data_IF_954786152711
#
_entry.id   IF_954786152711
#
_cell.length_a   1.000
_cell.length_b   1.000
_cell.length_c   1.000
_cell.angle_alpha   90.00
_cell.angle_beta   90.00
_cell.angle_gamma   90.00
#
_symmetry.space_group_name_H-M   'P 1'
#
loop_
_entity.id
_entity.type
_entity.pdbx_description
1 polymer ?
#
# COMPACT_ATOMS: atom_id res chain seq x y z
N UNK A 1 22.00 3.36 12.11
CA UNK A 1 20.83 4.03 12.75
C UNK A 1 19.75 2.83 12.61
N UNK A 2 18.56 3.05 13.80
CA UNK A 2 17.24 2.53 13.18
C UNK A 2 16.51 3.30 12.50
N UNK A 3 14.99 2.73 12.11
CA UNK A 3 14.32 3.69 11.83
C UNK A 3 13.55 4.24 12.63
N UNK A 4 13.41 4.12 13.71
CA UNK A 4 12.89 4.34 14.75
C UNK A 4 13.89 5.84 16.00
N UNK A 5 13.82 7.17 15.69
CA UNK A 5 14.71 8.48 16.01
C UNK A 5 14.53 7.89 17.69
N UNK A 6 13.52 7.87 18.03
CA UNK A 6 13.06 8.01 19.93
C UNK A 6 13.17 6.43 20.59
N UNK A 7 13.87 5.60 20.09
CA UNK A 7 13.83 4.44 20.10
C UNK A 7 14.34 4.49 21.50
N UNK A 8 15.27 4.20 22.45
CA UNK A 8 16.27 4.74 23.20
C UNK A 8 14.91 5.57 24.51
N UNK A 9 14.11 6.64 24.22
CA UNK A 9 13.19 7.66 24.86
C UNK A 9 12.49 6.46 25.54
N UNK A 10 11.78 5.49 24.29
CA UNK A 10 10.47 4.34 24.32
C UNK A 10 10.70 3.56 24.75
N UNK A 11 11.95 2.89 24.87
CA UNK A 11 12.79 1.68 25.22
C UNK A 11 12.59 1.32 27.12
N UNK A 12 12.17 1.80 27.65
CA UNK A 12 12.08 2.06 29.19
C UNK A 12 12.36 0.37 30.08
N UNK A 13 11.52 -0.01 28.83
CA UNK A 13 11.46 -1.63 29.90
C UNK A 13 12.52 -2.38 28.73
N UNK A 14 12.58 -3.40 29.12
CA UNK A 14 12.79 -4.85 28.23
C UNK A 14 11.89 -5.29 27.63
N UNK A 15 10.67 -5.17 27.92
CA UNK A 15 9.55 -5.57 27.48
C UNK A 15 9.25 -4.78 26.08
N UNK A 16 9.17 -3.36 26.52
CA UNK A 16 8.79 -2.20 24.79
C UNK A 16 10.11 -2.64 23.92
N UNK A 17 11.47 -2.97 24.46
CA UNK A 17 12.53 -2.78 23.80
C UNK A 17 11.91 -4.34 22.77
N UNK A 18 11.34 -5.07 22.95
CA UNK A 18 10.68 -6.27 22.35
C UNK A 18 10.18 -5.86 21.13
N UNK A 19 9.46 -5.23 21.46
CA UNK A 19 8.11 -4.57 20.54
C UNK A 19 8.57 -3.21 19.56
N UNK A 20 9.68 -2.43 20.19
CA UNK A 20 10.29 -1.69 19.37
C UNK A 20 11.03 -2.20 18.43
N UNK A 21 11.73 -3.70 18.84
CA UNK A 21 13.03 -4.78 18.13
C UNK A 21 12.21 -5.25 16.76
N UNK A 22 10.34 -5.01 16.94
CA UNK A 22 10.04 -6.14 16.25
C UNK A 22 9.39 -4.96 15.17
N UNK A 23 9.31 -3.79 15.28
CA UNK A 23 8.68 -2.18 14.55
C UNK A 23 10.15 -2.30 13.64
N UNK A 24 11.40 -1.91 14.46
CA UNK A 24 12.58 -1.93 13.43
C UNK A 24 12.57 -3.64 12.33
N UNK A 25 12.38 -4.45 13.01
CA UNK A 25 12.67 -5.96 12.33
C UNK A 25 11.27 -5.80 10.91
N UNK A 26 10.32 -5.02 11.23
CA UNK A 26 9.37 -4.69 10.59
C UNK A 26 9.32 -3.56 9.27
N UNK A 27 10.10 -2.14 9.47
CA UNK A 27 10.54 -1.63 8.71
C UNK A 27 11.74 -1.85 7.37
N UNK A 28 13.16 -2.48 8.70
CA UNK A 28 13.91 -3.07 7.68
C UNK A 28 13.19 -3.80 6.82
N UNK A 29 12.50 -5.11 6.62
CA UNK A 29 11.87 -6.21 5.76
C UNK A 29 11.21 -5.39 4.61
N UNK A 30 10.70 -3.97 4.62
CA UNK A 30 10.06 -4.08 3.56
C UNK A 30 10.32 -3.04 2.80
N UNK A 31 11.90 -2.42 3.34
CA UNK A 31 12.26 -1.77 2.38
C UNK A 31 12.76 -2.34 0.77
N UNK A 32 12.55 -1.30 -0.25
CA UNK A 32 12.58 -1.72 -1.69
C UNK A 32 13.48 -2.68 -2.50
N UNK A 33 15.12 -1.79 -1.31
CA UNK A 33 16.32 -1.95 -1.80
C UNK A 33 16.36 -3.94 -1.06
N UNK A 34 16.03 -3.90 0.23
CA UNK A 34 15.70 -5.52 0.65
C UNK A 34 15.22 -6.29 -0.24
N UNK A 35 14.35 -6.09 -0.75
CA UNK A 35 12.97 -6.58 -1.34
C UNK A 35 13.40 -7.33 -2.61
N UNK A 36 14.00 -6.50 -3.46
CA UNK A 36 14.93 -6.27 -5.16
C UNK A 36 15.95 -7.42 -4.46
N UNK A 37 17.18 -6.99 -3.60
CA UNK A 37 18.30 -7.63 -3.50
C UNK A 37 18.04 -9.26 -3.51
N UNK A 38 17.06 -9.57 -3.07
CA UNK A 38 16.77 -11.27 -2.36
C UNK A 38 15.71 -11.65 -3.36
N UNK A 39 14.63 -10.95 -3.96
CA UNK A 39 14.12 -11.73 -5.19
C UNK A 39 13.73 -11.15 -6.63
N UNK A 40 14.40 -10.39 -7.10
CA UNK A 40 14.97 -9.69 -8.38
C UNK A 40 16.21 -9.51 -8.52
N UNK A 41 16.83 -11.23 -8.60
CA UNK A 41 18.42 -11.25 -8.90
C UNK A 41 18.57 -11.21 -10.41
N UNK A 42 19.54 -10.87 -10.73
CA UNK A 42 20.26 -10.60 -12.67
C UNK A 42 21.42 -11.60 -12.00
N UNK A 43 21.42 -12.61 -12.38
CA UNK A 43 22.69 -13.41 -12.82
C UNK A 43 22.66 -14.18 -14.45
N UNK A 44 23.16 -13.06 -15.14
CA UNK A 44 23.15 -12.93 -16.58
C UNK A 44 23.44 -14.12 -17.58
N UNK A 45 23.02 -14.67 -18.08
CA UNK A 45 21.41 -14.59 -18.98
C UNK A 45 20.24 -14.35 -17.79
N UNK A 46 20.48 -14.76 -16.87
CA UNK A 46 18.99 -15.27 -16.06
C UNK A 46 18.47 -14.08 -15.50
N UNK A 47 17.59 -13.84 -15.09
CA UNK A 47 16.78 -12.93 -14.71
C UNK A 47 15.63 -13.49 -13.43
N UNK A 48 16.11 -13.37 -12.51
CA UNK A 48 15.27 -14.32 -11.33
C UNK A 48 14.42 -13.63 -10.49
N UNK A 49 13.13 -13.46 -10.86
CA UNK A 49 11.66 -12.57 -10.23
C UNK A 49 11.14 -14.19 -8.88
N UNK A 50 11.44 -13.58 -7.58
CA UNK A 50 10.83 -14.92 -6.86
C UNK A 50 11.36 -16.10 -6.88
N UNK A 51 10.41 -17.44 -7.37
CA UNK A 51 11.11 -18.70 -8.12
C UNK A 51 11.07 -18.89 -9.53
N UNK A 52 10.59 -17.59 -10.35
CA UNK A 52 10.32 -17.73 -11.65
C UNK A 52 12.03 -17.36 -12.11
N UNK A 53 12.67 -17.99 -13.64
CA UNK A 53 13.70 -18.01 -13.78
C UNK A 53 13.15 -17.32 -15.06
N UNK A 54 13.86 -16.52 -16.04
CA UNK A 54 13.52 -15.48 -17.46
C UNK A 54 15.03 -15.56 -17.88
N UNK A 55 15.20 -15.94 -18.88
CA UNK A 55 16.83 -16.00 -19.76
C UNK A 55 16.30 -14.34 -20.72
N UNK A 56 17.35 -13.73 -20.15
CA UNK A 56 17.14 -12.45 -20.95
C UNK A 56 17.41 -12.05 -22.49
N UNK A 57 18.29 -13.42 -22.78
CA UNK A 57 18.91 -14.10 -24.03
C UNK A 57 17.73 -14.32 -25.52
N UNK A 58 16.30 -14.55 -24.69
CA UNK A 58 14.82 -14.74 -25.57
C UNK A 58 14.58 -13.68 -25.81
N UNK A 59 14.66 -12.37 -25.37
CA UNK A 59 14.31 -11.09 -25.79
C UNK A 59 15.17 -10.24 -26.62
N UNK A 60 14.86 -9.42 -27.36
CA UNK A 60 15.66 -8.62 -28.10
C UNK A 60 15.54 -7.02 -27.62
N UNK A 61 14.22 -6.76 -27.27
CA UNK A 61 14.36 -5.17 -26.19
C UNK A 61 13.81 -5.47 -24.74
N UNK A 62 14.11 -4.98 -23.85
CA UNK A 62 13.59 -5.22 -22.44
C UNK A 62 13.31 -3.54 -22.19
N UNK A 63 12.09 -3.21 -21.77
CA UNK A 63 11.07 -2.28 -21.45
C UNK A 63 10.35 -2.26 -19.86
N UNK A 64 10.54 -0.81 -19.33
CA UNK A 64 10.23 -0.88 -17.90
C UNK A 64 8.67 0.05 -17.89
N UNK A 65 7.94 -0.10 -17.16
CA UNK A 65 6.65 0.96 -16.90
C UNK A 65 6.81 0.89 -15.48
N UNK A 66 6.72 1.87 -15.02
CA UNK A 66 6.37 2.35 -13.21
C UNK A 66 5.64 3.42 -13.08
N UNK A 67 4.28 2.72 -12.26
CA UNK A 67 3.34 3.56 -11.43
C UNK A 67 2.85 3.57 -10.23
N UNK A 68 2.63 4.44 -9.46
CA UNK A 68 2.20 4.53 -7.88
C UNK A 68 3.14 5.18 -7.14
N UNK A 69 3.09 5.47 -5.68
CA UNK A 69 3.51 6.44 -4.71
C UNK A 69 5.49 5.08 -4.55
N UNK A 70 6.32 5.57 -4.64
CA UNK A 70 7.39 4.61 -4.42
C UNK A 70 7.70 3.76 -5.98
N UNK A 71 7.44 4.15 -6.77
CA UNK A 71 7.57 3.15 -8.06
C UNK A 71 8.80 3.80 -8.62
N UNK A 72 9.04 5.20 -8.59
CA UNK A 72 10.13 5.75 -9.09
C UNK A 72 11.92 5.43 -8.46
N UNK A 73 11.35 5.14 -7.23
CA UNK A 73 12.64 4.51 -6.55
C UNK A 73 12.74 3.07 -6.75
N UNK A 74 11.81 2.37 -6.98
CA UNK A 74 12.01 0.93 -7.30
C UNK A 74 12.81 0.82 -8.58
N UNK A 75 11.81 1.42 -9.42
CA UNK A 75 12.28 1.76 -10.77
C UNK A 75 13.89 1.58 -10.92
N UNK A 76 14.26 2.75 -10.03
CA UNK A 76 16.46 3.02 -9.91
C UNK A 76 16.49 1.76 -9.63
N UNK A 77 16.21 0.86 -8.66
CA UNK A 77 17.41 0.12 -8.18
C UNK A 77 16.76 -1.14 -9.36
N UNK A 78 15.87 -1.42 -10.03
CA UNK A 78 15.66 -2.20 -11.34
C UNK A 78 16.33 -1.67 -12.38
N UNK A 79 16.39 -0.62 -12.76
CA UNK A 79 17.29 -0.24 -13.72
C UNK A 79 18.85 -0.30 -13.55
N UNK A 80 19.27 0.16 -12.75
CA UNK A 80 20.55 -0.17 -11.59
C UNK A 80 21.18 -1.58 -12.05
N UNK A 81 20.30 -2.78 -11.95
CA UNK A 81 20.41 -4.26 -11.72
C UNK A 81 20.42 -4.51 -13.36
N UNK A 82 19.66 -4.29 -13.91
CA UNK A 82 19.22 -4.48 -15.23
C UNK A 82 20.48 -3.50 -16.48
N UNK A 83 21.39 -2.55 -16.13
CA UNK A 83 21.89 -1.92 -16.88
C UNK A 83 21.84 -1.30 -18.14
N UNK A 84 22.69 -2.39 -18.94
CA UNK A 84 22.66 -1.94 -20.40
C UNK A 84 21.83 -2.69 -21.09
N UNK A 85 21.11 -3.66 -20.58
CA UNK A 85 19.91 -4.77 -20.79
C UNK A 85 18.52 -4.41 -20.97
N UNK A 86 18.40 -2.94 -20.43
CA UNK A 86 17.20 -2.20 -20.13
C UNK A 86 17.53 -0.98 -21.14
N UNK A 87 16.23 -1.59 -22.50
CA UNK A 87 16.51 -0.72 -23.74
C UNK A 87 15.60 0.94 -23.55
N UNK A 88 14.76 0.92 -22.53
CA UNK A 88 13.65 1.92 -22.44
C UNK A 88 12.76 1.97 -21.51
N UNK A 89 12.35 2.50 -20.26
CA UNK A 89 11.59 2.66 -19.31
C UNK A 89 10.95 3.94 -19.31
N UNK A 90 9.39 3.82 -18.82
CA UNK A 90 8.67 5.38 -18.72
C UNK A 90 8.08 5.00 -16.92
N UNK A 91 8.09 6.00 -16.05
CA UNK A 91 7.81 5.87 -14.40
C UNK A 91 7.13 7.57 -14.39
N UNK A 92 6.25 7.26 -13.60
CA UNK A 92 5.25 7.90 -12.77
C UNK A 92 5.18 8.39 -11.47
N UNK A 93 5.52 9.00 -10.68
CA UNK A 93 5.91 9.10 -9.22
C UNK A 93 5.24 10.18 -8.80
N UNK A 94 4.83 10.52 -7.36
CA UNK A 94 5.01 11.80 -6.88
C UNK A 94 5.88 12.72 -6.35
N UNK A 95 7.09 11.99 -6.42
CA UNK A 95 8.46 12.24 -5.75
C UNK A 95 9.59 12.21 -7.25
N UNK A 96 10.26 13.20 -7.25
CA UNK A 96 11.21 13.39 -8.57
C UNK A 96 12.36 12.61 -8.03
N UNK A 97 12.81 12.01 -9.60
CA UNK A 97 14.17 11.05 -9.57
C UNK A 97 14.44 10.93 -10.73
N UNK A 98 15.76 11.19 -10.88
CA UNK A 98 16.74 11.10 -11.82
C UNK A 98 17.08 9.60 -12.49
N UNK A 99 16.99 9.12 -13.65
CA UNK A 99 17.23 7.80 -14.02
C UNK A 99 17.82 8.39 -15.65
N UNK A 100 18.84 7.12 -16.03
CA UNK A 100 19.57 7.20 -17.43
C UNK A 100 19.12 6.60 -18.58
N UNK A 101 17.98 5.61 -18.57
CA UNK A 101 16.83 5.07 -19.00
C UNK A 101 15.87 5.38 -19.45
N UNK A 102 15.19 5.76 -18.08
CA UNK A 102 13.93 5.98 -18.20
C UNK A 102 13.33 7.54 -17.99
N UNK A 103 12.32 7.43 -18.75
CA UNK A 103 11.94 8.75 -18.77
C UNK A 103 10.46 9.01 -17.74
N UNK A 104 11.01 9.72 -16.97
CA UNK A 104 10.74 10.08 -15.25
C UNK A 104 9.38 11.49 -16.08
N UNK A 105 7.99 11.32 -15.16
CA UNK A 105 7.30 12.24 -15.21
C UNK A 105 6.50 12.15 -13.75
N UNK A 106 6.80 13.85 -13.13
CA UNK A 106 5.97 14.18 -11.72
C UNK A 106 4.26 13.72 -11.90
N UNK A 107 3.57 13.08 -11.45
CA UNK A 107 2.43 12.88 -11.36
C UNK A 107 1.84 13.26 -9.84
N UNK A 108 0.48 13.37 -9.98
CA UNK A 108 -0.67 13.69 -9.01
C UNK A 108 -1.24 12.57 -8.18
N UNK A 109 -1.29 12.51 -7.37
CA UNK A 109 -2.65 12.14 -6.23
C UNK A 109 -3.52 12.60 -5.05
N UNK A 110 -4.23 12.59 -4.43
CA UNK A 110 -5.21 11.45 -5.02
C UNK A 110 -6.11 11.77 -6.30
N UNK A 111 -6.34 12.73 -6.81
CA UNK A 111 -6.91 13.11 -7.86
C UNK A 111 -5.67 13.54 -8.75
N UNK A 112 -6.70 12.57 -9.97
CA UNK A 112 -5.55 12.44 -11.54
C UNK A 112 -5.81 14.30 -11.88
N UNK A 113 -4.23 13.91 -12.96
CA UNK A 113 -4.13 15.39 -13.32
C UNK A 113 -4.24 14.95 -15.42
N UNK A 114 -3.70 16.44 -15.79
CA UNK A 114 -3.38 16.45 -17.35
C UNK A 114 -2.18 15.80 -17.66
N UNK A 115 -0.95 15.63 -16.45
CA UNK A 115 0.02 14.81 -16.65
C UNK A 115 0.30 13.52 -16.66
N UNK A 116 -1.10 13.17 -15.44
CA UNK A 116 -0.89 11.66 -15.35
C UNK A 116 -1.20 11.31 -16.58
N UNK A 117 -2.51 11.88 -17.29
CA UNK A 117 -3.02 10.74 -18.58
C UNK A 117 -2.12 11.06 -20.14
N UNK A 118 -1.32 12.23 -20.27
CA UNK A 118 -0.25 12.43 -20.83
C UNK A 118 1.01 11.57 -20.93
N UNK A 119 1.28 11.35 -19.43
CA UNK A 119 2.37 9.87 -19.68
C UNK A 119 1.68 8.95 -19.87
N UNK A 120 0.63 8.33 -19.50
CA UNK A 120 0.03 7.14 -19.96
C UNK A 120 -0.57 7.28 -21.33
N UNK A 121 -1.04 8.27 -22.52
CA UNK A 121 -1.08 8.27 -23.27
C UNK A 121 0.27 7.98 -24.16
N UNK A 122 1.40 8.48 -23.48
CA UNK A 122 2.84 8.71 -24.61
C UNK A 122 3.23 7.24 -23.90
N UNK A 123 3.51 6.64 -22.95
CA UNK A 123 3.87 5.17 -22.53
C UNK A 123 3.18 4.57 -23.58
N UNK A 124 1.59 4.17 -23.81
CA UNK A 124 1.14 3.33 -25.17
C UNK A 124 1.81 3.83 -26.00
N UNK A 125 1.82 5.03 -26.40
CA UNK A 125 2.35 5.13 -27.96
C UNK A 125 3.52 5.00 -28.33
N UNK A 126 4.83 5.04 -27.27
CA UNK A 126 6.17 4.07 -27.81
C UNK A 126 5.80 2.97 -27.19
N UNK A 127 5.09 2.55 -26.67
CA UNK A 127 5.02 0.65 -26.88
C UNK A 127 4.27 -0.18 -27.88
N UNK A 128 3.89 0.66 -29.32
CA UNK A 128 2.48 0.33 -29.98
C UNK A 128 3.44 -0.43 -30.87
N UNK A 129 5.01 -0.90 -30.95
CA UNK A 129 5.10 -1.68 -31.56
C UNK A 129 5.41 -3.09 -31.09
N UNK A 130 5.37 -3.53 -29.97
CA UNK A 130 5.89 -4.74 -29.21
C UNK A 130 5.50 -5.89 -30.09
N UNK A 131 6.57 -6.58 -30.15
CA UNK A 131 6.41 -8.29 -30.13
C UNK A 131 6.37 -8.94 -29.48
N UNK A 132 6.37 -11.04 -29.58
CA UNK A 132 6.49 -11.73 -28.94
C UNK A 132 8.16 -11.78 -28.82
N UNK A 133 9.07 -10.80 -29.06
CA UNK A 133 10.43 -11.08 -28.68
C UNK A 133 11.10 -9.49 -27.46
N UNK A 134 9.75 -9.33 -27.39
CA UNK A 134 9.73 -7.84 -26.01
C UNK A 134 9.35 -8.36 -24.61
N UNK A 135 10.25 -8.23 -23.57
CA UNK A 135 10.00 -8.47 -22.13
C UNK A 135 9.47 -6.92 -21.46
N UNK A 136 8.42 -6.72 -21.42
CA UNK A 136 7.53 -5.30 -20.46
C UNK A 136 7.35 -6.05 -19.25
N UNK A 137 8.69 -5.50 -18.07
CA UNK A 137 8.37 -5.34 -16.84
C UNK A 137 7.45 -4.27 -16.07
N UNK A 138 5.96 -4.01 -15.39
CA UNK A 138 5.40 -3.17 -15.20
C UNK A 138 5.66 -3.12 -13.76
N UNK A 139 6.15 -2.33 -13.14
CA UNK A 139 6.14 -1.86 -11.24
C UNK A 139 4.83 -1.09 -11.05
N UNK A 140 4.00 -1.91 -9.82
CA UNK A 140 3.07 -1.70 -10.00
C UNK A 140 3.17 -0.84 -8.26
N UNK A 141 2.85 0.27 -7.55
CA UNK A 141 2.74 0.57 -6.41
C UNK A 141 1.45 1.37 -6.22
N UNK A 142 0.89 1.31 -4.94
CA UNK A 142 -0.39 2.20 -4.18
C UNK A 142 -0.53 3.42 -4.69
N UNK A 143 -1.41 3.74 -4.98
CA UNK A 143 -2.06 5.02 -6.21
C UNK A 143 -1.72 4.97 -7.53
N UNK A 144 -1.41 4.25 -7.81
CA UNK A 144 -1.02 3.28 -9.55
C UNK A 144 -2.39 3.69 -9.92
N UNK A 145 -3.68 3.52 -9.71
CA UNK A 145 -4.94 4.14 -10.43
C UNK A 145 -5.22 5.37 -10.80
N UNK A 146 -4.66 6.15 -9.51
CA UNK A 146 -4.74 7.67 -10.60
C UNK A 146 -3.48 7.99 -10.87
N UNK A 147 -2.37 7.58 -11.39
CA UNK A 147 -1.46 8.06 -11.58
C UNK A 147 -0.99 7.25 -13.58
N UNK A 148 -1.55 6.19 -13.46
CA UNK A 148 -1.88 5.37 -14.77
C UNK A 148 -3.44 5.40 -15.29
N UNK A 149 -3.69 6.38 -15.79
CA UNK A 149 -5.06 6.45 -16.32
C UNK A 149 -5.13 7.11 -17.77
N UNK A 150 -6.54 6.35 -18.19
CA UNK A 150 -6.32 7.00 -19.63
C UNK A 150 -7.69 6.70 -19.69
N UNK A 151 -8.88 7.77 -19.42
CA UNK A 151 -9.85 7.57 -19.97
C UNK A 151 -10.68 7.43 -20.79
N UNK A 152 -11.78 7.31 -20.81
CA UNK A 152 -12.85 7.04 -22.19
C UNK A 152 -14.00 8.26 -21.94
N UNK A 153 -13.72 9.27 -20.91
CA UNK A 153 -14.44 10.44 -21.18
C UNK A 153 -13.68 10.98 -20.47
N UNK A 154 -13.82 12.89 -20.28
CA UNK A 154 -13.12 13.77 -19.96
C UNK A 154 -12.56 13.76 -18.92
N UNK A 155 -11.26 14.50 -18.40
CA UNK A 155 -10.28 14.43 -16.95
C UNK A 155 -11.47 15.02 -16.38
N UNK A 156 -12.60 16.04 -16.24
CA UNK A 156 -13.06 16.63 -15.30
C UNK A 156 -14.37 15.83 -14.86
N UNK A 157 -14.75 15.07 -16.01
CA UNK A 157 -15.68 14.12 -15.77
C UNK A 157 -15.35 12.96 -15.16
N UNK A 158 -14.19 12.53 -15.50
CA UNK A 158 -13.58 11.27 -14.44
C UNK A 158 -13.88 11.97 -12.70
N UNK A 159 -12.97 13.05 -12.75
CA UNK A 159 -12.97 13.63 -11.57
C UNK A 159 -14.43 13.80 -10.63
N UNK A 160 -15.30 14.10 -11.36
CA UNK A 160 -16.93 14.03 -10.59
C UNK A 160 -17.20 12.54 -10.36
N UNK A 161 -17.14 11.41 -11.52
CA UNK A 161 -17.56 10.25 -11.03
C UNK A 161 -16.63 9.95 -10.12
N UNK A 162 -15.53 9.98 -9.78
CA UNK A 162 -14.43 9.84 -8.39
C UNK A 162 -15.46 10.04 -7.05
N UNK A 163 -15.35 11.65 -7.23
CA UNK A 163 -16.01 12.30 -6.28
C UNK A 163 -17.80 11.59 -5.89
N UNK A 164 -18.27 11.23 -6.76
CA UNK A 164 -19.56 11.24 -6.99
C UNK A 164 -19.71 9.13 -6.13
N UNK A 165 -18.63 8.60 -6.36
CA UNK A 165 -18.33 7.26 -5.99
C UNK A 165 -18.54 7.29 -4.70
N UNK A 166 -17.27 8.16 -4.01
CA UNK A 166 -16.56 8.35 -3.00
C UNK A 166 -18.01 9.01 -2.10
N UNK A 167 -19.06 9.58 -2.25
CA UNK A 167 -20.07 9.85 -1.23
C UNK A 167 -21.27 9.06 -1.65
N UNK A 168 -21.01 8.31 -2.56
CA UNK A 168 -22.19 7.40 -3.07
C UNK A 168 -22.69 6.46 -1.73
N UNK A 169 -21.26 5.67 -0.98
CA UNK A 169 -21.34 4.72 0.21
C UNK A 169 -21.07 3.49 -0.80
N UNK A 170 -21.03 3.83 -2.18
CA UNK A 170 -20.30 2.10 -3.05
C UNK A 170 -19.30 1.79 -2.06
N UNK A 171 -19.11 0.70 -2.15
CA UNK A 171 -18.12 -0.29 -1.91
C UNK A 171 -16.68 -0.06 -2.59
N UNK A 172 -15.73 -0.57 -2.54
CA UNK A 172 -14.80 -0.47 -2.95
C UNK A 172 -14.28 -1.17 -4.43
N UNK A 173 -15.19 -2.43 -4.32
CA UNK A 173 -15.26 -3.51 -5.52
C UNK A 173 -15.84 -2.79 -6.25
N UNK A 174 -17.50 -2.42 -5.84
CA UNK A 174 -18.29 -1.22 -6.91
C UNK A 174 -17.51 0.10 -7.59
N UNK A 175 -17.10 0.79 -6.32
CA UNK A 175 -15.98 1.89 -7.52
C UNK A 175 -15.52 1.23 -8.22
N UNK A 176 -14.43 0.26 -7.96
CA UNK A 176 -13.37 0.09 -8.73
C UNK A 176 -14.44 -0.69 -10.52
N UNK A 177 -15.23 -1.43 -10.29
CA UNK A 177 -16.28 -1.93 -11.22
C UNK A 177 -16.23 -0.78 -11.67
N UNK A 178 -16.83 0.38 -11.96
CA UNK A 178 -17.23 1.52 -12.54
C UNK A 178 -15.51 2.11 -13.21
N UNK A 179 -14.53 2.27 -12.25
CA UNK A 179 -13.44 2.33 -12.70
C UNK A 179 -13.03 1.98 -13.70
N UNK A 180 -12.65 0.79 -13.96
CA UNK A 180 -12.22 -0.48 -15.00
C UNK A 180 -12.98 -0.34 -16.32
N UNK A 181 -14.51 -0.08 -16.65
CA UNK A 181 -14.93 0.15 -17.40
C UNK A 181 -15.44 1.43 -18.33
N UNK A 182 -14.67 2.38 -17.47
CA UNK A 182 -14.14 3.97 -17.80
C UNK A 182 -13.11 4.24 -18.22
N UNK A 183 -11.75 3.05 -18.07
CA UNK A 183 -10.91 3.05 -18.57
C UNK A 183 -10.53 2.36 -19.28
N UNK A 184 -9.19 3.22 -20.24
CA UNK A 184 -8.19 2.04 -21.40
C UNK A 184 -7.18 1.40 -21.08
N UNK A 185 -7.12 1.56 -19.73
CA UNK A 185 -5.79 0.59 -19.02
C UNK A 185 -5.91 -0.18 -17.82
N UNK A 186 -7.28 -0.07 -17.31
CA UNK A 186 -7.45 -0.80 -15.63
C UNK A 186 -8.41 -2.14 -16.44
N UNK A 187 -8.65 -3.17 -15.22
CA UNK A 187 -9.01 -4.21 -15.80
C UNK A 187 -8.54 -5.50 -16.81
N UNK A 188 -7.08 -5.17 -16.71
CA UNK A 188 -6.88 -5.96 -17.64
C UNK A 188 -6.12 -5.50 -18.94
N UNK A 189 -7.28 -4.35 -19.05
CA UNK A 189 -6.58 -3.68 -20.58
C UNK A 189 -5.18 -2.99 -20.83
N UNK A 190 -4.24 -2.69 -19.91
CA UNK A 190 -3.14 -2.68 -20.56
C UNK A 190 -2.30 -3.92 -21.00
N UNK A 191 -2.47 -5.03 -20.25
CA UNK A 191 -2.29 -6.29 -21.13
C UNK A 191 -2.73 -6.33 -22.24
N UNK A 192 -3.90 -6.26 -23.03
CA UNK A 192 -3.94 -6.27 -24.52
C UNK A 192 -3.52 -4.93 -24.99
N UNK A 193 -3.00 -4.07 -24.94
CA UNK A 193 -2.09 -2.90 -25.16
C UNK A 193 -0.61 -3.40 -25.58
N UNK A 194 -0.39 -4.20 -24.14
CA UNK A 194 1.04 -4.86 -24.71
C UNK A 194 1.44 -5.96 -25.57
N UNK A 195 0.45 -6.92 -25.61
CA UNK A 195 -0.27 -8.27 -26.27
C UNK A 195 0.53 -7.73 -27.52
N UNK A 196 1.65 -8.70 -28.35
CA UNK A 196 1.73 -10.07 -27.40
C UNK A 196 3.28 -10.10 -27.13
N UNK A 197 3.71 -9.56 -26.10
CA UNK A 197 5.05 -9.05 -25.26
C UNK A 197 5.06 -10.19 -24.31
N UNK A 198 5.74 -10.35 -23.73
CA UNK A 198 5.99 -11.15 -22.37
C UNK A 198 6.03 -9.91 -21.22
N UNK A 199 4.85 -10.40 -20.29
CA UNK A 199 4.88 -9.36 -19.36
C UNK A 199 5.06 -9.61 -18.19
N UNK A 200 5.84 -8.63 -16.90
CA UNK A 200 6.18 -9.14 -15.47
C UNK A 200 6.05 -8.17 -14.72
N UNK A 201 5.16 -8.20 -14.34
CA UNK A 201 4.32 -7.46 -13.38
C UNK A 201 5.10 -7.52 -12.23
N UNK A 202 5.33 -6.35 -11.43
CA UNK A 202 5.95 -6.40 -9.86
C UNK A 202 5.70 -5.70 -9.20
N UNK A 203 4.37 -6.54 -8.21
CA UNK A 203 3.51 -5.66 -7.60
C UNK A 203 4.04 -5.35 -5.89
N UNK A 204 4.07 -3.84 -5.75
CA UNK A 204 3.85 -3.53 -4.35
C UNK A 204 2.73 -3.26 -3.86
N UNK A 205 1.98 -4.02 -2.60
CA UNK A 205 0.78 -3.69 -2.41
C UNK A 205 0.54 -2.53 -1.21
N UNK A 206 0.43 -1.74 -0.84
CA UNK A 206 -0.47 -1.43 0.23
C UNK A 206 -2.01 -1.83 0.16
N UNK A 207 -2.47 -2.26 -0.61
CA UNK A 207 -4.03 -2.68 -0.06
C UNK A 207 -4.27 -3.78 0.83
N UNK A 208 -4.74 -3.94 1.68
CA UNK A 208 -5.55 -5.07 2.58
C UNK A 208 -5.76 -6.21 2.19
N UNK A 209 -5.38 -7.42 2.31
CA UNK A 209 -5.63 -8.73 1.66
C UNK A 209 -5.42 -8.87 0.40
N UNK A 210 -4.36 -8.11 -0.41
CA UNK A 210 -3.64 -8.15 -1.71
C UNK A 210 -4.61 -8.72 -3.16
N UNK A 211 -5.68 -8.42 -3.24
CA UNK A 211 -6.36 -8.64 -4.14
C UNK A 211 -5.60 -7.81 -5.43
N UNK A 212 -5.24 -8.75 -6.65
CA UNK A 212 -4.53 -7.65 -7.78
C UNK A 212 -5.64 -7.24 -8.01
N UNK A 213 -6.56 -7.66 -8.34
CA UNK A 213 -7.90 -7.32 -8.85
C UNK A 213 -8.45 -5.65 -8.55
N UNK A 214 -7.73 -5.41 -6.99
CA UNK A 214 -7.72 -4.43 -6.64
C UNK A 214 -6.62 -2.93 -6.73
N UNK A 215 -5.40 -3.61 -6.63
CA UNK A 215 -4.54 -3.16 -6.89
C UNK A 215 -4.47 -2.37 -8.10
N UNK A 216 -4.07 -0.95 -8.22
CA UNK A 216 -4.01 -0.08 -9.37
C UNK A 216 -5.60 -0.37 -10.22
N UNK A 217 -6.10 -0.88 -9.54
CA UNK A 217 -7.86 -1.24 -10.28
C UNK A 217 -7.49 -2.47 -11.56
N UNK A 218 -6.27 -3.38 -11.24
CA UNK A 218 -6.07 -4.62 -12.02
C UNK A 218 -5.52 -4.60 -13.63
N UNK A 219 -4.88 -3.24 -12.96
CA UNK A 219 -4.29 -3.13 -14.84
C UNK A 219 -3.70 -4.31 -15.31
N UNK A 220 -3.14 -5.26 -14.82
CA UNK A 220 -2.57 -6.56 -15.49
C UNK A 220 -3.28 -7.58 -15.21
N UNK A 221 -4.70 -7.57 -15.06
CA UNK A 221 -5.42 -8.59 -13.98
C UNK A 221 -6.16 -8.79 -14.73
N UNK A 222 -7.11 -10.03 -15.29
CA UNK A 222 -8.49 -10.17 -16.06
C UNK A 222 -9.25 -9.73 -14.93
N UNK A 223 -10.39 -8.86 -15.82
CA UNK A 223 -11.65 -8.54 -15.08
C UNK A 223 -12.87 -9.24 -14.86
N UNK A 224 -13.52 -9.78 -14.10
CA UNK A 224 -14.23 -10.38 -14.31
C UNK A 224 -15.73 -9.52 -14.38
N UNK A 225 -16.20 -8.56 -13.93
CA UNK A 225 -16.94 -7.82 -14.34
C UNK A 225 -17.23 -7.00 -15.56
N UNK A 226 -18.26 -6.91 -16.15
CA UNK A 226 -18.50 -6.32 -17.30
C UNK A 226 -19.31 -5.10 -17.41
N UNK A 227 -19.45 -4.68 -18.30
CA UNK A 227 -20.10 -3.04 -18.83
C UNK A 227 -21.34 -2.53 -18.03
N UNK A 228 -22.34 -4.14 -17.93
CA UNK A 228 -23.47 -4.43 -17.41
C UNK A 228 -23.69 -4.23 -16.37
N UNK A 229 -22.76 -4.69 -15.53
CA UNK A 229 -21.95 -4.81 -14.12
C UNK A 229 -22.25 -3.56 -13.29
N UNK A 230 -21.27 -2.66 -14.41
CA UNK A 230 -20.75 -1.49 -14.22
C UNK A 230 -21.90 0.12 -14.47
N UNK A 231 -22.68 -0.55 -14.97
CA UNK A 231 -24.66 0.06 -15.78
C UNK A 231 -25.14 0.30 -14.50
N UNK A 232 -25.28 -1.47 -14.14
CA UNK A 232 -26.42 -1.54 -12.76
C UNK A 232 -25.82 -0.74 -11.34
N UNK A 233 -24.73 -0.72 -11.60
CA UNK A 233 -23.71 -0.01 -10.21
C UNK A 233 -24.16 1.63 -10.16
N UNK A 234 -23.92 2.19 -11.53
CA UNK A 234 -24.36 3.35 -11.92
C UNK A 234 -25.44 3.96 -11.53
N UNK A 235 -26.96 2.87 -12.00
CA UNK A 235 -28.11 2.80 -11.64
C UNK A 235 -28.59 2.90 -10.03
N UNK A 236 -27.80 1.89 -9.96
CA UNK A 236 -27.94 1.45 -8.24
C UNK A 236 -28.09 2.87 -7.33
N UNK A 237 -26.67 4.04 -7.50
CA UNK A 237 -26.25 4.91 -6.80
C UNK A 237 -27.00 6.55 -7.16
N UNK A 238 -27.84 6.05 -8.14
CA UNK A 238 -28.67 7.02 -8.81
C UNK A 238 -27.48 7.91 -9.13
N UNK A 239 -26.73 7.63 -9.78
CA UNK A 239 -25.32 8.75 -10.49
C UNK A 239 -25.79 9.55 -12.07
N UNK A 240 -27.02 9.83 -12.40
CA UNK A 240 -27.47 9.76 -13.80
C UNK A 240 -27.37 11.43 -13.78
N UNK A 241 -26.56 12.25 -12.45
CA UNK A 241 -26.65 13.31 -12.48
C UNK A 241 -25.28 14.05 -13.35
N UNK A 242 -24.16 12.48 -13.34
CA UNK A 242 -23.33 12.99 -13.66
C UNK A 242 -23.28 12.64 -15.57
N UNK A 243 -24.57 12.42 -15.99
CA UNK A 243 -24.61 12.22 -17.49
C UNK A 243 -24.03 11.25 -18.34
N UNK A 244 -23.79 10.27 -17.56
CA UNK A 244 -22.78 9.12 -18.46
C UNK A 244 -23.70 8.34 -19.42
N UNK A 245 -23.20 7.58 -20.60
CA UNK A 245 -24.07 7.03 -21.50
C UNK A 245 -23.66 5.33 -21.59
N UNK A 246 -24.23 4.70 -21.94
CA UNK A 246 -23.84 3.21 -22.56
C UNK A 246 -21.86 3.34 -23.14
N UNK A 247 -22.26 3.99 -23.55
CA UNK A 247 -20.73 4.02 -24.42
C UNK A 247 -19.95 4.73 -24.14
N UNK A 248 -20.06 5.69 -22.79
CA UNK A 248 -18.87 5.76 -22.20
C UNK A 248 -18.39 4.49 -21.36
N UNK A 249 -19.07 3.54 -20.89
CA UNK A 249 -18.43 2.49 -20.72
C UNK A 249 -17.78 1.50 -21.73
N UNK A 250 -15.99 0.66 -21.61
CA UNK A 250 -15.80 0.01 -22.32
C UNK A 250 -15.30 -1.14 -21.90
N UNK A 251 -15.92 -2.27 -22.68
CA UNK A 251 -15.40 -3.63 -22.01
C UNK A 251 -14.33 -3.69 -21.96
N UNK A 252 -13.78 -4.67 -20.55
CA UNK A 252 -12.34 -5.28 -20.59
C UNK A 252 -11.90 -6.40 -21.32
N UNK A 253 -10.64 -6.89 -21.64
CA UNK A 253 -10.66 -8.04 -22.25
C UNK A 253 -10.90 -9.63 -21.31
N UNK A 254 -11.42 -10.28 -21.83
CA UNK A 254 -11.98 -11.77 -21.47
C UNK A 254 -11.30 -12.81 -22.11
N UNK A 255 -10.53 -12.22 -23.22
CA UNK A 255 -9.89 -13.92 -23.54
C UNK A 255 -8.34 -13.59 -23.06
N UNK A 256 -8.32 -15.38 -22.92
CA UNK A 256 -7.21 -16.05 -22.11
C UNK A 256 -6.22 -15.67 -22.54
N UNK A 257 -5.90 -16.02 -23.97
CA UNK A 257 -5.19 -15.62 -24.69
C UNK A 257 -3.90 -14.90 -24.85
N UNK A 258 -4.85 -13.00 -24.38
CA UNK A 258 -3.97 -11.61 -24.45
C UNK A 258 -3.35 -12.26 -22.80
N UNK A 259 -4.02 -13.19 -22.20
CA UNK A 259 -3.24 -13.20 -20.59
C UNK A 259 -2.39 -14.38 -20.31
N UNK A 260 -2.13 -15.39 -21.30
CA UNK A 260 -1.16 -16.17 -21.30
C UNK A 260 0.41 -15.78 -21.02
N UNK A 261 0.78 -14.11 -21.92
CA UNK A 261 1.85 -13.61 -21.69
C UNK A 261 2.49 -13.16 -20.39
N UNK A 262 1.54 -12.90 -19.14
CA UNK A 262 1.49 -12.00 -18.10
C UNK A 262 1.80 -13.10 -16.72
N UNK A 263 2.95 -12.68 -15.94
CA UNK A 263 2.95 -13.16 -15.17
C UNK A 263 2.70 -11.56 -13.94
N UNK A 264 1.80 -11.81 -13.19
CA UNK A 264 1.48 -11.10 -11.77
C UNK A 264 2.61 -11.31 -10.27
N UNK A 265 3.47 -10.95 -10.00
CA UNK A 265 4.42 -11.10 -8.36
C UNK A 265 3.82 -10.07 -7.90
N UNK A 266 3.57 -10.86 -6.40
CA UNK A 266 3.50 -9.85 -5.33
C UNK A 266 4.80 -9.70 -4.74
N UNK A 267 5.17 -8.65 -5.06
CA UNK A 267 6.91 -8.13 -4.38
C UNK A 267 6.94 -8.56 -2.66
N UNK A 268 5.92 -7.40 -2.41
CA UNK A 268 5.75 -6.91 -1.21
C UNK A 268 3.94 -6.80 -1.03
N UNK A 269 4.06 -6.72 0.19
CA UNK A 269 2.80 -6.58 1.26
C UNK A 269 2.88 -6.64 2.60
N UNK A 270 1.60 -6.61 3.59
CA UNK A 270 1.91 -6.28 5.05
C UNK A 270 2.25 -7.72 5.40
N UNK A 271 2.23 -8.86 4.63
CA UNK A 271 2.82 -10.43 5.46
C UNK A 271 4.03 -10.45 5.41
N UNK A 272 4.82 -9.40 4.16
CA UNK A 272 6.29 -9.56 4.47
C UNK A 272 6.49 -8.80 5.90
N UNK A 273 5.92 -8.06 5.94
CA UNK A 273 5.94 -7.33 7.66
C UNK A 273 6.07 -8.19 8.74
N UNK A 274 4.67 -8.78 8.88
CA UNK A 274 4.08 -9.79 9.83
C UNK A 274 5.30 -11.22 9.93
N UNK A 275 5.72 -11.68 8.99
CA UNK A 275 6.28 -12.56 8.41
C UNK A 275 7.67 -12.47 9.37
N UNK A 276 8.54 -11.49 8.95
CA UNK A 276 9.50 -10.76 9.51
C UNK A 276 9.51 -10.77 10.75
N UNK A 277 8.52 -9.85 11.44
CA UNK A 277 8.28 -9.65 13.05
C UNK A 277 7.96 -11.37 13.69
N UNK A 278 7.05 -12.12 13.33
CA UNK A 278 7.24 -13.74 13.55
C UNK A 278 8.09 -14.62 13.58
N UNK A 279 9.05 -14.09 12.58
CA UNK A 279 10.69 -14.85 12.67
C UNK A 279 11.75 -14.21 13.64
N UNK A 280 11.34 -12.70 14.16
CA UNK A 280 12.36 -12.18 15.08
C UNK A 280 11.37 -12.86 16.37
N UNK A 281 10.59 -12.77 16.95
CA UNK A 281 9.29 -13.16 18.22
C UNK A 281 10.05 -14.57 18.10
N UNK A 282 10.21 -15.22 16.88
CA UNK A 282 10.37 -16.95 17.63
C UNK A 282 12.04 -16.90 17.58
N UNK A 283 13.14 -16.13 17.29
CA UNK A 283 14.18 -16.09 17.93
C UNK A 283 14.46 -15.97 19.21
N UNK A 284 13.52 -14.76 20.07
CA UNK A 284 13.64 -14.85 21.11
C UNK A 284 12.72 -15.45 22.07
N UNK A 285 12.42 -16.87 21.56
CA UNK A 285 11.83 -17.45 21.82
C UNK A 285 9.93 -17.38 22.71
N UNK A 286 9.54 -16.51 21.58
CA UNK A 286 7.93 -16.01 22.03
C UNK A 286 7.60 -16.77 21.27
N UNK A 287 6.79 -16.74 21.78
CA UNK A 287 4.97 -17.32 20.61
C UNK A 287 4.52 -16.15 20.13
N UNK A 288 3.62 -16.62 18.63
CA UNK A 288 3.52 -15.58 18.00
C UNK A 288 2.85 -15.77 16.84
N UNK A 289 1.73 -15.40 17.20
CA UNK A 289 0.59 -15.22 16.23
C UNK A 289 -0.11 -14.44 14.89
N UNK A 290 -0.21 -14.52 13.92
CA UNK A 290 -0.74 -13.41 12.53
C UNK A 290 -2.43 -13.46 13.03
N UNK A 291 -2.64 -12.74 13.55
CA UNK A 291 -3.93 -12.94 13.49
C UNK A 291 -4.27 -12.72 12.29
N UNK A 292 -4.27 -11.70 11.35
CA UNK A 292 -4.75 -11.04 10.03
C UNK A 292 -3.97 -10.37 9.40
N UNK A 293 -4.16 -10.29 7.95
CA UNK A 293 -3.17 -9.29 7.19
C UNK A 293 -3.97 -8.49 6.29
N UNK A 294 -5.70 -8.73 6.49
CA UNK A 294 -6.54 -7.71 6.42
C UNK A 294 -8.15 -7.55 7.36
N UNK A 295 -7.15 -7.15 7.94
CA UNK A 295 -7.66 -6.70 9.49
C UNK A 295 -8.56 -5.07 9.23
N UNK A 296 -9.88 -4.97 9.42
CA UNK A 296 -10.49 -3.97 9.41
C UNK A 296 -11.49 -3.37 10.40
N UNK A 297 -11.19 -2.91 11.18
CA UNK A 297 -11.97 -2.15 12.37
C UNK A 297 -12.55 -0.64 12.52
N UNK A 298 -12.94 -0.19 13.52
CA UNK A 298 -12.85 1.20 14.20
C UNK A 298 -11.72 1.52 15.19
N UNK A 299 -11.21 2.58 15.02
CA UNK A 299 -10.21 2.16 15.62
C UNK A 299 -9.88 2.18 17.03
N UNK A 300 -11.27 2.95 17.60
CA UNK A 300 -11.56 2.86 18.97
C UNK A 300 -11.53 1.36 19.56
N UNK A 301 -12.23 0.50 18.43
CA UNK A 301 -12.54 -1.04 18.69
C UNK A 301 -11.28 -1.87 18.62
N UNK A 302 -10.49 -1.53 17.77
CA UNK A 302 -9.29 -2.65 17.35
C UNK A 302 -8.51 -2.66 18.44
N UNK A 303 -8.12 -1.74 19.08
CA UNK A 303 -7.21 -1.96 20.37
C UNK A 303 -7.82 -2.83 21.23
N UNK A 304 -8.66 -2.77 21.87
CA UNK A 304 -9.60 -3.71 22.65
C UNK A 304 -9.55 -5.33 22.57
N UNK A 305 -10.39 -5.31 20.80
CA UNK A 305 -10.23 -6.45 20.68
C UNK A 305 -9.00 -7.52 20.12
N UNK A 306 -8.14 -6.84 19.96
CA UNK A 306 -6.77 -7.60 19.81
C UNK A 306 -6.22 -8.02 21.09
N UNK A 307 -6.28 -7.26 22.16
CA UNK A 307 -5.89 -7.29 23.50
C UNK A 307 -6.89 -8.52 23.75
N UNK A 308 -8.10 -8.51 23.74
CA UNK A 308 -8.95 -9.70 24.27
C UNK A 308 -8.77 -11.34 23.84
N UNK A 309 -8.10 -11.17 22.14
CA UNK A 309 -7.67 -12.11 21.46
C UNK A 309 -6.20 -12.67 21.89
N UNK A 310 -5.23 -11.66 22.70
CA UNK A 310 -4.07 -12.48 22.49
C UNK A 310 -3.84 -13.22 23.40
N UNK A 311 -2.75 -14.44 23.71
CA UNK A 311 -3.07 -15.58 24.43
C UNK A 311 -1.76 -14.82 25.78
N UNK A 312 -1.75 -15.14 27.06
CA UNK A 312 -0.94 -14.72 28.03
C UNK A 312 0.64 -15.16 27.38
N UNK A 313 1.80 -14.64 27.06
CA UNK A 313 3.13 -15.22 27.50
C UNK A 313 3.56 -15.24 25.50
N UNK A 314 2.45 -14.41 24.73
CA UNK A 314 2.69 -13.90 23.33
C UNK A 314 2.17 -12.94 22.92
N UNK A 315 2.91 -13.06 21.49
CA UNK A 315 2.39 -11.95 20.23
C UNK A 315 1.33 -11.79 20.07
N UNK A 316 0.42 -11.45 19.24
CA UNK A 316 -0.59 -11.23 18.33
C UNK A 316 0.06 -9.84 17.09
N UNK A 317 0.31 -10.58 15.94
CA UNK A 317 0.60 -9.44 15.19
C UNK A 317 -0.56 -9.64 13.81
N UNK A 318 -0.96 -8.53 13.59
CA UNK A 318 -1.97 -7.68 12.92
C UNK A 318 -1.59 -6.64 11.63
N UNK A 319 -2.13 -6.52 10.59
CA UNK A 319 -2.21 -5.49 9.37
C UNK A 319 -3.44 -5.71 8.70
N UNK A 320 -3.04 -4.47 8.27
CA UNK A 320 -4.38 -3.94 7.92
C UNK A 320 -5.05 -2.65 7.81
N UNK A 321 -5.99 -2.01 7.79
CA UNK A 321 -6.30 -0.62 7.72
C UNK A 321 -7.63 -0.29 8.77
N UNK A 322 -7.26 0.27 10.17
CA UNK A 322 -8.65 0.85 10.85
C UNK A 322 -9.38 1.99 10.67
N UNK A 323 -10.64 2.48 10.48
CA UNK A 323 -11.50 3.87 10.24
C UNK A 323 -11.21 4.46 11.59
N UNK A 324 -11.08 5.79 11.16
CA UNK A 324 -11.73 6.79 12.74
C UNK A 324 -12.84 7.56 11.96
N UNK A 325 -13.62 7.37 13.32
CA UNK A 325 -15.03 8.52 13.01
C UNK A 325 -14.68 10.02 13.93
N UNK A 326 -14.49 10.51 12.55
CA UNK A 326 -14.11 12.26 13.22
C UNK A 326 -15.12 12.95 13.50
N UNK A 327 -14.88 13.06 14.98
CA UNK A 327 -16.29 14.00 15.58
C UNK A 327 -15.67 15.12 15.76
N UNK A 328 -14.25 15.51 15.47
CA UNK A 328 -13.99 16.98 16.30
C UNK A 328 -12.99 16.95 15.26
N UNK A 329 -13.33 17.72 13.98
CA UNK A 329 -12.73 18.27 12.66
C UNK A 329 -10.83 18.98 13.24
N UNK A 330 -10.77 19.45 14.39
CA UNK A 330 -9.58 20.43 14.67
C UNK A 330 -8.56 19.08 15.83
N UNK A 331 -9.29 18.19 15.84
CA UNK A 331 -8.30 17.23 16.24
C UNK A 331 -7.08 16.74 15.09
N UNK A 332 -5.99 16.60 16.25
CA UNK A 332 -4.94 16.04 15.49
C UNK A 332 -4.21 14.86 15.87
N UNK A 333 -3.98 13.62 14.92
CA UNK A 333 -3.49 12.53 15.17
C UNK A 333 -4.15 11.86 13.93
N UNK A 334 -3.44 10.31 13.96
CA UNK A 334 -4.30 9.38 13.24
C UNK A 334 -4.74 8.39 13.72
N UNK A 335 -5.28 7.34 12.67
CA UNK A 335 -5.93 5.87 13.18
C UNK A 335 -4.78 5.01 13.84
N UNK A 336 -3.57 4.81 13.97
CA UNK A 336 -2.93 3.98 14.97
C UNK A 336 -2.67 4.80 15.88
N UNK A 337 -2.59 5.93 16.49
CA UNK A 337 -2.10 6.47 17.52
C UNK A 337 -3.67 6.55 18.20
N UNK A 338 -4.85 6.23 17.72
CA UNK A 338 -6.62 6.14 18.29
C UNK A 338 -5.95 4.95 18.51
N UNK A 339 -5.96 4.04 17.60
CA UNK A 339 -6.09 1.95 18.13
C UNK A 339 -5.30 2.14 19.58
N UNK A 340 -4.36 3.17 19.74
CA UNK A 340 -3.48 2.47 21.33
C UNK A 340 -4.06 3.45 22.25
N UNK A 341 -4.15 4.62 22.23
CA UNK A 341 -5.13 5.52 22.88
C UNK A 341 -6.24 5.01 23.34
N UNK A 342 -7.21 4.39 22.69
CA UNK A 342 -8.81 3.96 23.00
C UNK A 342 -8.15 2.95 23.87
N UNK A 343 -6.87 1.84 23.57
CA UNK A 343 -7.19 0.66 24.31
C UNK A 343 -5.80 0.50 25.29
N UNK A 344 -5.81 1.93 26.04
CA UNK A 344 -5.11 2.09 27.25
C UNK A 344 -5.99 1.61 28.63
N UNK A 345 -6.73 1.79 28.61
CA UNK A 345 -8.14 1.32 30.07
C UNK A 345 -8.03 -0.30 29.52
N UNK A 346 -7.66 -0.76 28.34
CA UNK A 346 -7.67 -2.41 28.45
C UNK A 346 -6.43 -3.04 29.00
N UNK A 347 -5.70 -2.39 28.94
CA UNK A 347 -3.93 -3.14 29.37
C UNK A 347 -3.87 -3.36 31.10
N UNK A 348 -3.66 -4.43 31.26
CA UNK A 348 -2.86 -4.89 32.12
C UNK A 348 -1.30 -4.68 32.28
N UNK A 349 -0.82 -5.00 33.38
CA UNK A 349 0.45 -4.80 33.83
C UNK A 349 1.44 -5.82 33.07
N UNK A 350 0.78 -6.13 31.98
CA UNK A 350 1.45 -7.13 31.02
C UNK A 350 1.54 -7.07 29.82
N UNK A 351 0.73 -5.97 29.34
CA UNK A 351 -0.22 -5.92 28.21
C UNK A 351 0.77 -4.48 27.55
N UNK A 352 1.40 -4.80 26.52
CA UNK A 352 1.61 -3.31 25.77
C UNK A 352 1.18 -3.71 24.42
N UNK A 353 0.67 -2.79 23.95
CA UNK A 353 0.31 -2.42 22.28
C UNK A 353 1.08 -1.15 21.94
N UNK A 354 1.22 -1.69 20.43
CA UNK A 354 1.75 -0.82 19.48
C UNK A 354 1.08 -1.02 18.18
N UNK A 355 1.10 0.14 17.47
CA UNK A 355 0.44 0.04 15.88
C UNK A 355 0.94 1.61 15.62
N UNK A 356 1.22 1.39 14.35
CA UNK A 356 1.67 2.17 13.25
C UNK A 356 1.82 1.92 11.57
N UNK A 357 1.59 3.18 10.70
CA UNK A 357 1.78 3.07 9.62
C UNK A 357 3.32 3.32 9.24
N UNK A 358 3.46 2.04 8.31
CA UNK A 358 4.71 0.91 7.46
C UNK A 358 5.10 2.10 6.96
N UNK A 359 4.69 3.65 5.97
CA UNK A 359 5.16 4.75 5.78
C UNK A 359 5.85 5.56 6.47
N UNK A 360 6.08 5.04 7.82
CA UNK A 360 6.16 6.31 9.16
C UNK A 360 5.51 8.05 9.09
N UNK A 361 4.38 7.74 8.82
CA UNK A 361 3.16 8.72 8.84
C UNK A 361 2.04 8.22 9.05
N UNK A 362 1.34 8.55 10.43
CA UNK A 362 0.09 8.64 10.94
C UNK A 362 -0.96 10.30 11.23
N UNK A 363 -0.60 10.70 10.08
CA UNK A 363 -1.63 12.08 9.99
C UNK A 363 -0.16 13.13 10.96
N UNK A 364 0.17 13.03 11.47
CA UNK A 364 1.19 13.68 12.45
C UNK A 364 2.58 13.24 12.49
N UNK A 365 3.26 13.72 13.28
CA UNK A 365 4.48 13.42 13.16
C UNK A 365 4.84 12.73 13.86
N UNK A 366 4.27 11.50 13.66
CA UNK A 366 4.27 10.64 14.71
C UNK A 366 3.75 9.56 13.51
N UNK A 367 4.48 7.99 13.42
CA UNK A 367 4.22 6.98 12.59
C UNK A 367 2.97 6.02 13.24
N UNK A 368 2.62 6.53 14.43
CA UNK A 368 2.21 5.54 15.43
C UNK A 368 2.41 5.87 17.04
N UNK A 369 2.54 4.89 18.33
CA UNK A 369 2.09 4.43 19.48
C UNK A 369 2.21 3.33 20.15
N UNK A 370 3.33 3.78 21.11
CA UNK A 370 3.41 2.29 21.80
C UNK A 370 2.36 2.73 23.02
N UNK A 371 1.79 1.98 23.64
CA UNK A 371 1.48 1.95 24.92
C UNK A 371 1.28 0.74 25.85
N UNK A 372 1.42 1.43 27.38
CA UNK A 372 1.37 0.14 28.14
C UNK A 372 0.75 0.53 29.97
N UNK A 373 0.79 0.23 31.19
CA UNK A 373 0.47 0.94 32.58
C UNK A 373 1.53 2.10 32.55
N UNK A 374 2.65 2.01 32.14
CA UNK A 374 3.75 3.30 32.41
C UNK A 374 2.58 4.35 31.60
N UNK A 375 2.27 4.11 30.26
CA UNK A 375 1.76 5.12 29.66
C UNK A 375 0.66 5.57 30.45
N UNK A 376 -0.09 5.12 31.07
CA UNK A 376 -1.41 5.63 32.13
C UNK A 376 -0.59 6.27 33.43
N UNK A 377 0.13 5.68 33.42
CA UNK A 377 0.98 6.31 34.80
C UNK A 377 1.12 7.81 34.59
N UNK A 378 2.26 7.99 33.44
CA UNK A 378 2.43 8.74 32.83
C UNK A 378 1.45 9.97 33.00
N UNK A 379 0.54 9.78 32.29
CA UNK A 379 -1.02 10.71 31.73
C UNK A 379 -1.34 11.05 32.92
N UNK A 380 -1.58 10.24 34.38
CA UNK A 380 -2.31 10.24 35.67
C UNK A 380 -1.24 11.30 35.92
N UNK A 381 -0.17 11.28 36.18
CA UNK A 381 0.97 12.43 36.69
C UNK A 381 1.03 13.41 36.38
N UNK A 382 0.37 13.82 35.24
CA UNK A 382 0.08 14.82 34.43
C UNK A 382 -0.68 15.58 34.61
N UNK A 383 -2.03 14.93 34.71
CA UNK A 383 -3.15 14.87 34.67
C UNK A 383 -3.94 15.23 33.53
N UNK A 384 -3.51 14.16 32.34
CA UNK A 384 -4.11 14.41 31.01
C UNK A 384 -5.17 13.18 30.71
N UNK A 385 -6.28 13.36 30.36
CA UNK A 385 -7.29 12.17 30.63
C UNK A 385 -7.26 12.05 29.46
N UNK A 386 -6.83 10.52 29.10
CA UNK A 386 -6.98 9.77 27.39
C UNK A 386 -7.83 9.83 27.06
N UNK A 387 -9.31 9.70 27.58
CA UNK A 387 -10.72 9.32 26.92
C UNK A 387 -11.22 10.76 26.71
N UNK A 388 -10.87 11.97 27.17
CA UNK A 388 -11.23 12.99 26.46
C UNK A 388 -10.60 13.33 25.19
N UNK A 389 -9.05 13.56 25.49
CA UNK A 389 -8.51 13.21 23.74
C UNK A 389 -8.91 12.48 23.29
N UNK A 390 -9.32 11.05 23.60
CA UNK A 390 -10.23 10.43 22.41
C UNK A 390 -11.20 11.14 21.79
N UNK A 391 -12.32 11.47 22.94
CA UNK A 391 -13.33 11.51 22.32
C UNK A 391 -13.51 13.18 20.68
N UNK A 392 -11.62 13.42 21.14
CA UNK A 392 -11.62 15.09 20.64
C UNK A 392 -11.10 14.55 19.46
N UNK A 393 -10.63 13.23 18.70
CA UNK A 393 -9.78 12.75 17.92
C UNK A 393 -8.34 13.16 18.24
N UNK A 394 -7.86 13.61 19.13
CA UNK A 394 -6.77 14.53 19.51
C UNK A 394 -6.14 13.23 20.02
N UNK A 395 -5.04 12.54 19.57
CA UNK A 395 -4.41 11.47 19.30
C UNK A 395 -3.25 11.71 19.92
N UNK A 396 -2.21 12.77 18.83
CA UNK A 396 -1.09 13.00 18.62
C UNK A 396 -0.58 13.83 20.31
N UNK A 397 -1.68 14.99 20.24
CA UNK A 397 -1.58 15.38 21.15
C UNK A 397 -1.15 14.86 22.45
N UNK A 398 -1.85 13.53 22.71
CA UNK A 398 -1.31 12.62 24.08
C UNK A 398 -0.54 11.94 24.04
N UNK A 399 -0.01 11.66 22.72
CA UNK A 399 1.03 10.78 22.89
C UNK A 399 2.27 11.75 23.19
N UNK A 400 2.26 13.32 22.42
CA UNK A 400 2.89 14.41 22.48
C UNK A 400 3.66 14.50 24.25
N UNK A 401 2.43 14.57 24.91
CA UNK A 401 2.38 15.38 26.40
C UNK A 401 3.21 13.84 27.02
N UNK A 402 2.33 12.81 26.27
CA UNK A 402 3.01 11.21 28.06
C UNK A 402 4.39 10.79 27.22
N UNK A 403 4.89 10.73 25.77
CA UNK A 403 5.69 11.42 25.45
C UNK A 403 6.33 9.17 24.68
N UNK A 404 5.29 8.97 24.62
CA UNK A 404 5.09 7.40 23.82
C UNK A 404 4.73 7.48 22.14
N UNK A 405 4.70 8.67 21.47
CA UNK A 405 4.60 8.65 20.37
C UNK A 405 5.80 8.08 19.30
N UNK A 406 6.01 7.24 18.49
CA UNK A 406 7.21 6.51 17.41
C UNK A 406 7.10 7.65 16.68
N UNK A 407 8.52 7.89 16.72
CA UNK A 407 9.25 9.09 15.56
C UNK A 407 9.92 8.60 14.60
N UNK A 408 9.67 8.62 13.16
CA UNK A 408 10.61 8.24 12.38
C UNK A 408 10.94 9.21 10.83
N UNK A 409 11.58 9.00 10.10
CA UNK A 409 11.00 9.75 8.80
C UNK A 409 10.13 9.19 8.09
N UNK A 410 9.54 9.74 7.27
CA UNK A 410 9.09 9.43 6.00
C UNK A 410 9.59 8.07 5.43
N UNK A 411 9.19 6.98 4.94
CA UNK A 411 9.94 5.45 4.45
C UNK A 411 9.48 5.52 3.08
N UNK A 412 10.29 4.85 2.33
CA UNK A 412 9.44 4.45 0.43
C UNK A 412 8.98 3.39 0.51
N UNK A 413 8.18 2.66 1.65
CA UNK A 413 7.69 1.98 1.13
C UNK A 413 6.03 2.10 2.24
N UNK A 414 5.06 1.26 1.83
CA UNK A 414 3.88 1.14 2.11
C UNK A 414 3.29 0.48 2.14
N UNK A 415 2.50 -0.62 3.51
CA UNK A 415 2.04 -1.75 3.36
C UNK A 415 0.88 -2.09 4.42
N UNK A 416 0.19 -0.40 4.68
CA UNK A 416 -0.85 -0.20 5.76
C UNK A 416 0.09 -0.13 7.01
N UNK A 417 -1.19 -0.18 8.28
CA UNK A 417 -0.86 0.14 9.21
C UNK A 417 -0.63 -1.81 10.07
N UNK A 418 0.49 -1.87 10.85
CA UNK A 418 0.57 -2.88 11.54
C UNK A 418 0.23 -2.59 12.91
N UNK A 419 -0.09 -3.53 13.72
CA UNK A 419 -0.33 -3.76 15.13
C UNK A 419 0.14 -5.10 15.93
N UNK A 420 0.78 -4.55 17.03
CA UNK A 420 1.35 -5.44 17.82
C UNK A 420 0.59 -5.57 18.92
N UNK A 421 0.23 -6.76 19.30
CA UNK A 421 0.04 -6.65 21.05
C UNK A 421 0.78 -7.87 21.82
N UNK A 422 1.70 -7.35 22.48
CA UNK A 422 2.09 -8.37 23.52
C UNK A 422 1.95 -8.38 24.77
N UNK A 423 1.76 -9.50 25.29
CA UNK A 423 1.47 -10.50 26.56
C UNK A 423 2.29 -10.86 27.24
N UNK A 424 3.50 -10.41 28.50
CA UNK A 424 4.62 -11.18 28.53
C UNK A 424 4.29 -11.67 29.97
#
# INVERSE_FOLDING_TARGET
MGYIKNYTDLAITKQRAIVLDLIETAFASIQPQNILDKNFVLEDPILKVLDKKINLKDYERIFLIGFGKGSAGISKIIERILGGKLTKGFVIDTIEAGFEKIEFTLGTHPLPSKENLEFTQKTIEQLSDLTEKDLVLVVICGGGSVMFELPNITLEKLIEVNQALLLSGATISEMNTIRKHLSKVKGGSLIKILFPAQIVSLIFSDVPGNDLSVIASGTTTMDKTTVDNAWEIYNKYELGMLELSENDFIETPKDENVFSTTENFLMLSNLTALNAMKKKAKSLSIDCEIYSQNFESEAELAGKALIEKTKPHSLLLTGGETTVKVMNKDGVGGRNQEVVLSALYSLDEKTIIASFDSDGFDNSSFCGAIGDINTLEKAKKIGINPQELLSQNNSFNFFKNVQDGIVTDRLPSNVSDLIIVYKH
#
